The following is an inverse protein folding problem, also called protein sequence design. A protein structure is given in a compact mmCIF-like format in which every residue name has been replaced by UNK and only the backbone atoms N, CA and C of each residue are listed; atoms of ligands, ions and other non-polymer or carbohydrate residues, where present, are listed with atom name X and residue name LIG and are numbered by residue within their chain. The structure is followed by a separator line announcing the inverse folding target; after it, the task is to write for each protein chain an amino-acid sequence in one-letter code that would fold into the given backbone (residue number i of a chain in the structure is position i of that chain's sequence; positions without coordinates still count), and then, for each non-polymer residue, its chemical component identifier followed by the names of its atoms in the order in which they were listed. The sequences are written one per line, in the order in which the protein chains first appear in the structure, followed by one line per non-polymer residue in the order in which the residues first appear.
data_IF_098583369528
#
_entry.id   IF_098583369528
#
_cell.length_a   1.000
_cell.length_b   1.000
_cell.length_c   1.000
_cell.angle_alpha   90.00
_cell.angle_beta   90.00
_cell.angle_gamma   90.00
#
_symmetry.space_group_name_H-M   'P 1'
#
loop_
_entity.id
_entity.type
_entity.pdbx_description
1 polymer ?
#
# COMPACT_ATOMS: atom_id res chain seq x y z
N UNK A 1 20.35 13.36 -11.52
CA UNK A 1 19.43 13.87 -11.12
C UNK A 1 18.92 12.41 -10.16
N UNK A 2 19.14 12.60 -8.66
CA UNK A 2 18.45 11.90 -8.26
C UNK A 2 17.20 11.31 -8.30
N UNK A 3 16.58 10.21 -8.22
CA UNK A 3 15.32 9.93 -8.93
C UNK A 3 14.74 9.63 -7.88
N UNK A 4 14.58 10.03 -6.29
CA UNK A 4 13.54 10.32 -5.40
C UNK A 4 12.87 11.10 -5.36
N UNK A 5 11.63 10.88 -4.51
CA UNK A 5 10.59 11.20 -4.15
C UNK A 5 10.46 11.46 -2.73
N UNK A 6 10.72 12.79 -2.15
CA UNK A 6 10.77 13.18 -0.93
C UNK A 6 9.14 13.64 -0.68
N UNK A 7 8.37 12.97 0.23
CA UNK A 7 6.92 13.49 0.78
C UNK A 7 7.03 14.46 1.28
N UNK A 8 6.18 15.38 1.80
CA UNK A 8 6.36 16.60 2.82
C UNK A 8 5.02 15.94 3.81
N UNK A 9 5.19 14.88 3.93
CA UNK A 9 3.53 14.47 4.63
C UNK A 9 2.59 14.82 4.10
N UNK A 10 2.31 14.87 2.97
CA UNK A 10 0.79 14.91 2.78
C UNK A 10 0.36 13.97 1.63
N UNK A 11 -0.46 13.51 1.49
CA UNK A 11 -1.01 12.59 0.08
C UNK A 11 -0.54 13.05 -0.83
N UNK A 12 -0.09 11.81 -1.92
CA UNK A 12 -0.23 12.10 -3.18
C UNK A 12 -0.52 10.89 -4.05
N UNK A 13 -1.05 11.41 -5.28
CA UNK A 13 -1.88 10.94 -6.16
C UNK A 13 -1.27 10.76 -7.41
N UNK A 14 -1.18 9.49 -7.99
CA UNK A 14 -1.20 9.43 -9.58
C UNK A 14 -2.19 10.83 -10.12
N UNK A 15 -1.47 11.11 -11.30
CA UNK A 15 -2.56 11.49 -12.46
C UNK A 15 -3.25 11.05 -13.17
N UNK A 16 -2.71 9.85 -13.72
CA UNK A 16 -3.46 8.60 -14.08
C UNK A 16 -4.14 8.08 -12.88
N UNK A 17 -5.48 7.28 -14.00
CA UNK A 17 -6.35 6.23 -13.01
C UNK A 17 -5.98 4.92 -13.46
N UNK A 18 -5.88 3.27 -12.82
CA UNK A 18 -5.86 2.24 -12.82
C UNK A 18 -6.73 1.40 -12.74
N UNK A 19 -6.70 0.22 -13.40
CA UNK A 19 -7.71 -0.60 -12.26
C UNK A 19 -7.18 -1.58 -12.45
N UNK A 20 -6.48 -2.54 -13.44
CA UNK A 20 -5.75 -3.79 -13.30
C UNK A 20 -4.10 -4.20 -13.49
N UNK A 21 -3.43 -3.95 -12.87
CA UNK A 21 -1.75 -3.51 -13.07
C UNK A 21 -1.26 -4.58 -12.17
N UNK A 22 0.00 -4.84 -12.78
CA UNK A 22 1.16 -5.13 -11.81
C UNK A 22 2.05 -4.23 -11.40
N UNK A 23 2.59 -3.53 -10.32
CA UNK A 23 3.54 -2.44 -10.03
C UNK A 23 4.47 -2.81 -8.93
N UNK A 24 5.29 -2.21 -8.86
CA UNK A 24 6.61 -1.76 -8.21
C UNK A 24 6.56 -0.43 -7.59
N UNK A 25 7.11 -0.55 -6.11
CA UNK A 25 7.43 0.59 -5.61
C UNK A 25 8.39 0.30 -4.24
N UNK A 26 9.63 1.22 -4.46
CA UNK A 26 10.39 1.10 -3.35
C UNK A 26 10.37 2.49 -2.68
N UNK A 27 10.29 1.98 -0.73
CA UNK A 27 9.99 3.17 0.12
C UNK A 27 11.22 3.15 0.98
N UNK A 28 11.61 4.14 1.69
CA UNK A 28 12.39 3.76 3.06
C UNK A 28 12.00 4.85 4.14
N UNK A 29 11.88 3.85 5.45
CA UNK A 29 10.88 4.56 6.58
C UNK A 29 11.39 5.57 7.36
N UNK A 30 11.60 6.53 8.12
CA UNK A 30 12.19 7.80 8.96
C UNK A 30 12.75 6.46 9.70
N UNK A 31 13.73 6.87 11.00
CA UNK A 31 13.73 6.43 12.05
C UNK A 31 13.24 7.29 12.95
N UNK A 32 12.33 6.80 13.76
CA UNK A 32 11.31 7.50 15.05
C UNK A 32 11.86 6.37 15.92
N UNK A 33 12.69 6.74 17.02
CA UNK A 33 13.13 6.24 18.06
C UNK A 33 11.72 5.92 19.30
N UNK A 34 11.42 7.70 19.41
CA UNK A 34 10.11 7.94 19.85
C UNK A 34 8.77 7.39 19.52
N UNK A 35 8.57 7.17 17.99
CA UNK A 35 7.47 6.67 17.74
C UNK A 35 7.16 4.97 18.22
N UNK A 36 5.41 5.26 18.81
CA UNK A 36 5.11 3.73 18.68
C UNK A 36 3.78 3.77 18.22
N UNK A 37 3.53 2.32 17.87
CA UNK A 37 2.81 2.11 17.17
C UNK A 37 2.46 2.84 15.76
N UNK A 38 0.99 3.51 15.72
CA UNK A 38 0.89 3.78 13.78
C UNK A 38 1.80 5.34 14.10
N UNK A 39 2.14 6.05 15.07
CA UNK A 39 3.20 7.25 15.20
C UNK A 39 4.49 7.02 14.49
N UNK A 40 4.80 5.52 14.50
CA UNK A 40 6.01 4.89 13.98
C UNK A 40 6.45 4.47 12.81
N UNK A 41 6.03 6.06 11.74
CA UNK A 41 6.87 5.76 10.35
C UNK A 41 6.01 5.44 9.42
N UNK A 42 4.56 6.15 9.62
CA UNK A 42 3.31 5.60 8.96
C UNK A 42 3.12 6.49 8.27
N UNK A 43 2.59 5.59 6.68
CA UNK A 43 2.39 5.90 5.24
C UNK A 43 1.66 4.48 5.15
N UNK A 44 0.82 5.09 3.48
CA UNK A 44 -0.02 4.04 3.18
C UNK A 44 -0.03 3.92 1.71
N UNK A 45 -0.17 2.52 1.39
CA UNK A 45 0.12 2.38 -0.48
C UNK A 45 -1.16 2.10 -0.98
N UNK A 46 -1.91 2.92 -1.54
CA UNK A 46 -3.62 2.72 -1.76
C UNK A 46 -3.45 2.29 -2.93
N UNK A 47 -4.15 1.07 -3.35
CA UNK A 47 -4.52 0.77 -4.50
C UNK A 47 -5.86 1.16 -5.28
N UNK A 48 -6.08 2.21 -6.13
CA UNK A 48 -7.26 2.55 -7.18
C UNK A 48 -7.34 3.61 -5.99
N UNK A 49 -7.18 4.06 -4.93
CA UNK A 49 -7.44 4.87 -4.02
C UNK A 49 -8.63 4.15 -2.62
N UNK A 50 -8.78 3.06 -3.23
CA UNK A 50 -9.71 2.06 -2.02
C UNK A 50 -8.61 1.09 -1.00
N UNK A 51 -7.68 0.69 -1.50
CA UNK A 51 -7.25 -0.52 -0.86
C UNK A 51 -5.96 -0.16 -0.45
N UNK A 52 -6.19 0.23 0.91
CA UNK A 52 -4.75 0.53 1.75
C UNK A 52 -3.61 -0.71 1.92
N UNK A 53 -3.13 -0.72 1.50
CA UNK A 53 -1.63 -1.92 2.17
C UNK A 53 -0.31 -1.03 2.90
N UNK A 54 -0.39 -0.82 3.81
CA UNK A 54 -0.08 -0.27 5.41
C UNK A 54 1.50 -0.25 4.97
N UNK A 55 1.77 1.11 5.29
CA UNK A 55 3.85 1.09 5.18
C UNK A 55 3.92 1.92 6.49
N UNK A 56 4.84 0.49 7.38
CA UNK A 56 4.98 1.62 8.69
C UNK A 56 6.42 1.10 9.33
N UNK A 57 6.83 1.57 10.24
CA UNK A 57 7.93 0.51 10.81
C UNK A 57 7.59 -0.37 11.81
N UNK A 58 7.45 -1.53 10.79
CA UNK A 58 6.86 -3.10 11.49
C UNK A 58 8.56 -3.69 12.03
N UNK A 59 9.66 -3.47 11.97
CA UNK A 59 10.67 -4.35 11.81
C UNK A 59 10.55 -4.57 13.62
N UNK A 60 10.80 -5.80 14.15
CA UNK A 60 10.59 -6.69 15.35
C UNK A 60 9.13 -6.38 15.90
N UNK A 61 7.67 -6.02 14.92
CA UNK A 61 7.13 -6.22 15.26
C UNK A 61 6.08 -7.95 15.03
N UNK A 62 4.97 -7.93 15.17
CA UNK A 62 4.57 -8.71 14.53
C UNK A 62 3.43 -9.00 13.64
N UNK A 63 3.37 -8.44 12.82
CA UNK A 63 2.99 -8.08 11.15
C UNK A 63 1.43 -7.63 11.35
N UNK A 64 0.83 -7.35 11.98
CA UNK A 64 -0.56 -7.31 12.17
C UNK A 64 -1.16 -6.04 11.07
N UNK A 65 -2.65 -6.46 11.22
CA UNK A 65 -3.51 -5.73 10.14
C UNK A 65 -3.20 -4.36 9.64
N UNK A 66 -2.28 -3.75 10.69
CA UNK A 66 -2.55 -2.59 10.28
C UNK A 66 -1.02 -1.69 10.77
N UNK A 67 -0.18 -2.83 10.16
CA UNK A 67 1.42 -2.98 10.21
C UNK A 67 2.08 -3.32 8.58
N UNK A 68 3.30 -2.86 8.78
CA UNK A 68 4.15 -2.91 7.63
C UNK A 68 3.50 -4.45 6.33
N UNK A 69 3.01 -3.67 4.90
CA UNK A 69 2.40 -4.92 4.11
C UNK A 69 1.02 -5.31 4.22
N UNK A 70 0.62 -5.40 5.58
CA UNK A 70 -0.87 -5.75 6.15
C UNK A 70 -1.93 -4.88 5.45
N UNK A 71 -2.86 -5.61 5.17
CA UNK A 71 -4.54 -4.55 4.51
C UNK A 71 -5.17 -4.40 5.43
N UNK A 72 -5.32 -2.71 5.70
CA UNK A 72 -5.31 -2.26 6.54
C UNK A 72 -6.92 -2.64 7.10
N UNK A 73 -6.91 -2.86 8.56
CA UNK A 73 -8.09 -3.64 9.16
C UNK A 73 -8.74 -4.82 8.63
N UNK A 74 -8.27 -5.34 7.28
CA UNK A 74 -8.53 -6.98 6.52
C UNK A 74 -8.05 -7.83 6.81
N UNK A 75 -6.47 -7.96 6.87
CA UNK A 75 -5.50 -9.20 6.79
C UNK A 75 -4.49 -8.74 7.18
N UNK A 76 -3.79 -9.49 7.80
CA UNK A 76 -2.24 -8.77 8.32
C UNK A 76 -1.22 -10.10 7.32
N UNK A 77 -0.22 -9.24 7.17
CA UNK A 77 0.40 -10.15 6.63
C UNK A 77 0.98 -11.57 6.96
N UNK A 78 1.03 -12.68 6.25
CA UNK A 78 1.29 -13.98 6.60
C UNK A 78 3.11 -13.92 6.90
N UNK A 79 3.57 -13.35 6.78
CA UNK A 79 5.04 -12.96 7.00
C UNK A 79 5.39 -11.30 7.33
N UNK A 80 5.70 -11.03 8.45
CA UNK A 80 6.70 -9.95 8.46
C UNK A 80 7.63 -10.07 7.96
N UNK A 81 7.58 -9.05 7.00
CA UNK A 81 9.01 -9.46 6.56
C UNK A 81 9.77 -8.00 6.39
N UNK A 82 9.15 -6.87 6.92
CA UNK A 82 9.61 -5.62 7.52
C UNK A 82 10.75 -5.02 7.57
N UNK A 83 11.81 -4.72 6.89
CA UNK A 83 13.16 -4.23 7.48
C UNK A 83 13.46 -3.34 8.55
N UNK A 84 14.62 -3.19 9.07
CA UNK A 84 14.65 -2.05 9.99
C UNK A 84 14.79 -0.22 8.96
N UNK A 85 13.85 1.22 10.22
CA UNK A 85 14.28 1.93 9.62
C UNK A 85 15.37 2.38 8.68
N UNK A 86 15.67 3.12 7.75
CA UNK A 86 16.24 3.76 6.47
C UNK A 86 17.06 2.83 6.03
N UNK A 87 16.65 1.52 5.76
CA UNK A 87 16.61 0.58 5.13
C UNK A 87 15.36 0.59 3.34
N UNK A 88 15.79 0.44 2.21
CA UNK A 88 14.81 0.15 1.30
C UNK A 88 14.39 -0.68 1.05
N UNK A 89 12.86 -0.84 1.01
CA UNK A 89 12.04 -1.67 1.39
C UNK A 89 11.50 -1.73 -0.50
N UNK A 90 10.97 -3.26 -0.61
CA UNK A 90 10.35 -3.39 -2.27
C UNK A 90 8.35 -3.74 -1.88
N UNK A 91 7.83 -2.83 -2.49
CA UNK A 91 6.68 -3.42 -2.64
C UNK A 91 6.45 -3.68 -3.67
N UNK A 92 6.01 -5.27 -4.32
CA UNK A 92 5.63 -5.74 -5.56
C UNK A 92 4.12 -6.19 -5.53
N UNK A 93 3.35 -5.75 -6.70
CA UNK A 93 1.79 -5.83 -6.12
C UNK A 93 1.44 -6.29 -7.32
N UNK A 94 0.41 -7.68 -7.63
CA UNK A 94 -0.41 -7.57 -8.33
C UNK A 94 -1.72 -7.43 -8.25
N UNK A 95 -2.53 -6.39 -8.73
CA UNK A 95 -3.51 -6.39 -8.47
C UNK A 95 -4.56 -6.41 -9.27
N UNK A 96 -5.83 -7.04 -8.96
CA UNK A 96 -6.99 -6.73 -9.86
C UNK A 96 -8.39 -5.84 -9.12
N UNK A 97 -9.20 -5.14 -9.74
CA UNK A 97 -10.27 -4.11 -9.10
C UNK A 97 -11.29 -5.23 -8.67
N UNK A 98 -12.21 -4.66 -7.96
CA UNK A 98 -13.42 -5.43 -8.02
C UNK A 98 -14.21 -4.98 -9.28
N UNK A 99 -15.32 -5.75 -9.44
CA UNK A 99 -15.88 -5.98 -10.45
C UNK A 99 -17.59 -5.45 -9.90
N UNK A 100 -18.16 -4.26 -10.35
CA UNK A 100 -19.39 -3.95 -10.02
C UNK A 100 -20.63 -3.61 -11.16
N UNK A 101 -21.41 -4.46 -11.07
CA UNK A 101 -22.12 -4.79 -12.58
C UNK A 101 -24.26 -4.37 -11.69
N UNK A 102 -24.65 -3.13 -12.80
CA UNK A 102 -25.44 -2.60 -12.05
C UNK A 102 -26.03 -2.36 -10.27
N UNK A 103 -24.88 -1.60 -9.65
CA UNK A 103 -24.68 -1.40 -8.44
C UNK A 103 -24.60 -2.16 -8.11
N UNK A 104 -24.85 -3.57 -8.44
CA UNK A 104 -24.33 -4.59 -7.51
C UNK A 104 -23.08 -5.43 -7.61
N UNK A 105 -22.37 -5.30 -6.34
CA UNK A 105 -20.86 -5.58 -6.43
C UNK A 105 -20.61 -7.44 -7.08
N UNK A 106 -19.70 -7.80 -8.05
CA UNK A 106 -19.58 -9.31 -8.67
C UNK A 106 -18.56 -9.72 -8.11
N UNK A 107 -17.44 -9.36 -7.70
CA UNK A 107 -16.27 -10.31 -7.35
C UNK A 107 -15.74 -8.85 -6.53
N UNK A 108 -14.84 -9.24 -5.32
CA UNK A 108 -13.92 -8.60 -4.37
C UNK A 108 -12.91 -8.23 -5.44
N UNK A 109 -12.36 -7.24 -4.84
CA UNK A 109 -10.66 -6.99 -5.60
C UNK A 109 -9.78 -7.74 -5.10
N UNK A 110 -8.82 -8.23 -5.81
CA UNK A 110 -7.79 -9.61 -5.44
C UNK A 110 -6.50 -8.64 -5.37
N UNK A 111 -5.08 -9.66 -4.88
CA UNK A 111 -3.98 -8.95 -4.46
C UNK A 111 -2.75 -10.59 -4.19
N UNK A 112 -1.70 -10.07 -5.26
CA UNK A 112 -0.68 -10.99 -4.59
C UNK A 112 0.17 -9.89 -4.47
N UNK A 113 1.17 -9.85 -3.40
CA UNK A 113 2.22 -9.34 -2.70
C UNK A 113 3.11 -9.46 -2.23
N UNK A 114 4.43 -8.54 -2.58
CA UNK A 114 5.74 -9.01 -1.65
C UNK A 114 6.19 -8.09 -1.18
N UNK A 115 6.72 -8.20 -0.16
CA UNK A 115 7.59 -7.23 0.50
C UNK A 115 9.09 -8.08 0.59
N UNK A 116 9.59 -6.91 0.41
CA UNK A 116 11.18 -7.47 -0.16
C UNK A 116 11.27 -9.18 -0.61
N UNK A 117 10.67 -9.09 -1.76
CA UNK A 117 10.91 -10.37 -2.63
C UNK A 117 9.69 -11.79 -1.72
N UNK A 118 9.61 -11.31 -0.60
CA UNK A 118 8.95 -12.76 0.13
C UNK A 118 7.32 -12.62 0.12
N UNK A 119 6.72 -13.28 -0.58
CA UNK A 119 5.33 -13.70 -0.44
C UNK A 119 4.42 -13.36 0.83
N UNK A 120 3.58 -12.10 1.33
CA UNK A 120 2.69 -11.86 2.29
C UNK A 120 1.42 -11.72 2.26
N UNK A 121 0.97 -11.79 0.57
CA UNK A 121 -0.41 -12.17 0.17
C UNK A 121 -0.08 -12.99 -1.15
N UNK A 122 -0.73 -13.83 -1.00
CA UNK A 122 -0.78 -14.70 -2.24
C UNK A 122 -2.64 -14.89 -3.39
N UNK A 123 -2.91 -14.03 -4.11
CA UNK A 123 -3.77 -14.30 -4.43
C UNK A 123 -5.22 -13.83 -3.64
N UNK A 124 -4.91 -13.11 -2.94
CA UNK A 124 -6.07 -13.06 -1.77
C UNK A 124 -6.93 -12.24 -2.10
N UNK A 125 -8.76 -12.10 -1.71
CA UNK A 125 -9.67 -11.58 -1.76
C UNK A 125 -9.24 -10.46 -0.42
N UNK A 126 -9.87 -9.28 -1.40
CA UNK A 126 -10.23 -7.80 -0.57
C UNK A 126 -11.68 -7.55 0.13
N UNK A 127 -12.03 -7.48 1.40
CA UNK A 127 -13.84 -7.51 1.52
C UNK A 127 -13.48 -6.38 1.48
N UNK A 128 -13.78 -5.52 0.71
CA UNK A 128 -14.26 -4.06 0.95
C UNK A 128 -13.38 -3.24 0.95
N UNK A 129 -13.77 -1.76 0.70
CA UNK A 129 -12.68 -0.30 1.05
C UNK A 129 -12.18 -0.83 2.43
N UNK A 130 -10.78 0.14 2.91
CA UNK A 130 -10.09 0.52 3.80
C UNK A 130 -10.14 1.62 4.14
N UNK A 131 -10.33 2.19 5.38
CA UNK A 131 -10.16 3.71 5.79
C UNK A 131 -9.25 4.72 5.12
N UNK A 132 -9.72 5.82 4.98
CA UNK A 132 -9.17 6.93 3.89
C UNK A 132 -9.22 6.99 2.65
N UNK A 133 -10.03 6.18 2.12
CA UNK A 133 -10.26 5.85 0.31
C UNK A 133 -11.01 7.15 -0.16
N UNK A 134 -11.35 6.86 -1.28
CA UNK A 134 -12.04 8.13 -2.16
C UNK A 134 -13.04 7.49 -2.11
N UNK A 135 -14.44 8.48 -2.34
CA UNK A 135 -15.82 8.44 -2.65
C UNK A 135 -16.36 7.56 -3.66
N UNK A 136 -15.49 6.96 -4.54
CA UNK A 136 -16.25 6.69 -6.13
C UNK A 136 -16.27 5.15 -5.55
N UNK A 137 -17.78 4.49 -6.19
CA UNK A 137 -17.73 3.24 -5.80
C UNK A 137 -16.55 2.27 -6.16
N UNK A 138 -16.41 0.89 -5.12
CA UNK A 138 -16.09 -0.06 -5.77
C UNK A 138 -15.84 -0.47 -7.21
N UNK A 139 -15.00 -0.95 -7.85
CA UNK A 139 -15.01 -1.37 -9.03
C UNK A 139 -14.53 -0.16 -10.37
N UNK A 140 -14.53 1.05 -9.72
CA UNK A 140 -13.99 2.19 -11.10
C UNK A 140 -12.81 2.58 -11.24
N UNK A 141 -11.91 2.11 -11.96
CA UNK A 141 -10.10 3.18 -12.22
C UNK A 141 -9.99 3.76 -11.10
N UNK A 142 -9.32 4.01 -10.29
CA UNK A 142 -8.16 4.83 -9.61
C UNK A 142 -7.04 5.23 -9.33
N UNK A 143 -6.92 6.54 -8.81
CA UNK A 143 -4.89 6.67 -8.63
C UNK A 143 -4.95 5.99 -7.84
N UNK A 144 -3.02 5.54 -7.93
CA UNK A 144 -2.57 5.52 -6.79
C UNK A 144 -2.08 6.03 -6.19
N UNK A 145 -2.60 6.28 -4.46
CA UNK A 145 -1.90 6.93 -3.61
C UNK A 145 -1.03 6.45 -2.42
N UNK A 146 -0.55 7.32 -2.01
CA UNK A 146 1.15 7.56 -1.45
C UNK A 146 0.19 8.35 -0.47
N UNK A 147 -0.08 7.50 1.13
CA UNK A 147 -0.74 8.88 2.31
C UNK A 147 0.25 9.43 2.68
N UNK A 148 0.32 10.48 3.00
CA UNK A 148 1.12 11.25 4.06
C UNK A 148 1.46 11.23 5.46
N UNK A 149 0.39 11.29 5.92
CA UNK A 149 0.13 10.99 7.91
C UNK A 149 0.67 11.49 8.39
N UNK A 150 1.38 13.02 7.93
CA UNK A 150 2.23 13.65 8.85
C UNK A 150 3.77 13.40 8.50
N UNK A 151 4.12 12.52 7.96
CA UNK A 151 5.46 11.45 7.72
C UNK A 151 5.80 11.63 6.76
N UNK A 152 7.36 12.69 6.61
CA UNK A 152 8.10 12.51 5.59
C UNK A 152 9.04 11.05 4.68
N UNK A 153 8.09 10.34 4.33
CA UNK A 153 9.38 8.95 4.06
C UNK A 153 9.58 9.66 2.58
N UNK A 154 10.97 8.74 1.80
CA UNK A 154 11.29 8.33 0.50
C UNK A 154 10.68 7.07 -0.22
N UNK A 155 10.59 7.75 -1.41
CA UNK A 155 10.11 6.33 -2.57
C UNK A 155 11.55 6.88 -3.26
N UNK A 156 11.10 5.20 -4.18
CA UNK A 156 12.14 5.54 -5.64
C UNK A 156 11.52 4.49 -6.41
N UNK A 157 11.84 4.59 -7.29
CA UNK A 157 11.97 3.17 -8.66
C UNK A 157 10.84 3.03 -8.57
N UNK A 158 9.56 3.74 -8.86
CA UNK A 158 8.21 3.51 -9.15
C UNK A 158 7.62 3.17 -10.53
N UNK A 159 6.85 2.17 -10.83
CA UNK A 159 6.39 1.71 -12.04
C UNK A 159 5.52 1.27 -11.93
N UNK A 160 4.30 0.66 -13.20
CA UNK A 160 3.13 0.13 -13.21
C UNK A 160 2.89 -0.08 -14.56
N UNK A 161 2.78 -1.28 -14.54
CA UNK A 161 2.08 -1.72 -15.79
C UNK A 161 0.79 -2.37 -15.83
N UNK A 162 -0.30 -1.81 -16.65
CA UNK A 162 -1.54 -2.61 -16.96
C UNK A 162 -1.58 -3.64 -17.43
N UNK A 163 -2.46 -4.17 -16.81
CA UNK A 163 -3.05 -5.84 -17.54
C UNK A 163 -4.29 -5.60 -18.61
#
# INVERSE_FOLDING_TARGET
KTKLLNTDGKDIKTKRKFSNYSMHVEFMLPYKPEGRGQKRGNSGFYQVDHYEVQILDSFGLEGLNNECGGIYTKRKSDVNACLPPLQWQTYDVQFTNAVVKDGKKMKNARMTMRLNGIVIHDNIEINGITGGSRKDPEGTPGPIKLQGHNNPLQFRNIWIVEK
#
